data_IF_521875023054
#
_entry.id   IF_521875023054
#
_cell.length_a   1.000
_cell.length_b   1.000
_cell.length_c   1.000
_cell.angle_alpha   90.00
_cell.angle_beta   90.00
_cell.angle_gamma   90.00
#
_symmetry.space_group_name_H-M   'P 1'
#
loop_
_entity.id
_entity.type
_entity.pdbx_description
1 polymer ?
#
# COMPACT_ATOMS: atom_id res chain seq x y z
N UNK A 1 0.56 19.46 -9.88
CA UNK A 1 0.04 19.82 -8.30
C UNK A 1 1.27 19.04 -7.62
N UNK A 2 1.90 17.67 -7.78
CA UNK A 2 2.93 17.29 -6.90
C UNK A 2 4.31 18.17 -7.15
N UNK A 3 4.67 18.64 -8.30
CA UNK A 3 5.35 19.92 -9.01
C UNK A 3 5.84 20.96 -7.67
N UNK A 4 4.45 21.77 -8.06
CA UNK A 4 4.08 23.09 -7.31
C UNK A 4 4.73 22.47 -5.77
N UNK A 5 3.74 21.60 -5.53
CA UNK A 5 4.03 21.46 -3.70
C UNK A 5 5.60 20.65 -3.73
N UNK A 6 6.25 20.17 -4.15
CA UNK A 6 7.71 20.41 -4.25
C UNK A 6 8.77 20.63 -4.21
N UNK A 7 8.13 22.08 -5.11
CA UNK A 7 8.99 23.52 -5.55
C UNK A 7 8.72 24.32 -3.91
N UNK A 8 7.34 23.90 -3.47
CA UNK A 8 7.00 24.94 -1.85
C UNK A 8 7.68 24.27 -0.41
N UNK A 9 7.62 22.94 -0.39
CA UNK A 9 8.44 22.73 0.18
C UNK A 9 9.98 22.74 0.12
N UNK A 10 10.74 22.40 -1.13
CA UNK A 10 12.12 22.91 -1.24
C UNK A 10 12.48 24.26 -1.35
N UNK A 11 11.36 25.07 -0.93
CA UNK A 11 11.55 26.61 -0.76
C UNK A 11 12.12 27.17 0.87
N UNK A 12 11.33 26.24 1.82
CA UNK A 12 11.67 26.75 2.98
C UNK A 12 11.38 25.75 3.93
N UNK A 13 12.74 25.03 4.84
CA UNK A 13 12.65 24.66 5.97
C UNK A 13 11.63 24.12 6.81
N UNK A 14 11.47 25.72 7.54
CA UNK A 14 10.23 25.47 8.28
C UNK A 14 9.18 24.99 7.56
N UNK A 15 8.65 25.74 6.19
CA UNK A 15 7.15 25.11 5.89
C UNK A 15 7.31 23.87 5.62
N UNK A 16 8.52 23.55 5.17
CA UNK A 16 8.93 21.45 5.04
C UNK A 16 8.68 21.02 6.63
N UNK A 17 9.05 21.45 7.44
CA UNK A 17 8.46 21.29 8.68
C UNK A 17 7.67 21.16 8.92
N UNK A 18 6.46 22.08 8.91
CA UNK A 18 5.55 22.37 9.37
C UNK A 18 4.41 21.73 8.68
N UNK A 19 4.83 21.68 7.14
CA UNK A 19 3.72 19.95 6.37
C UNK A 19 4.03 19.14 6.56
N UNK A 20 5.34 18.57 7.06
CA UNK A 20 5.24 17.53 7.74
C UNK A 20 4.88 17.22 9.14
N UNK A 21 4.37 18.35 9.76
CA UNK A 21 3.63 18.08 11.39
C UNK A 21 2.49 18.04 11.08
N UNK A 22 1.49 19.10 9.85
CA UNK A 22 0.21 19.50 9.82
C UNK A 22 -0.23 20.13 8.55
N UNK A 23 -0.04 19.11 7.52
CA UNK A 23 -0.23 19.52 5.88
C UNK A 23 -1.39 20.54 5.15
N UNK A 24 -2.48 20.28 6.55
CA UNK A 24 -3.58 21.24 6.51
C UNK A 24 -3.74 22.53 6.78
N UNK A 25 -2.88 22.39 8.36
CA UNK A 25 -2.65 23.88 9.12
C UNK A 25 -1.69 24.59 8.44
N UNK A 26 -0.62 23.94 7.91
CA UNK A 26 0.53 24.53 7.38
C UNK A 26 0.20 25.49 6.32
N UNK A 27 -1.06 24.98 5.57
CA UNK A 27 -1.88 25.55 4.27
C UNK A 27 -2.24 26.63 4.58
N UNK A 28 -3.41 26.39 5.49
CA UNK A 28 -4.25 27.46 5.98
C UNK A 28 -3.52 29.07 6.75
N UNK A 29 -2.13 28.71 7.14
CA UNK A 29 -1.11 29.88 7.28
C UNK A 29 -1.00 30.75 5.89
N UNK A 30 -1.13 30.16 4.98
CA UNK A 30 -0.60 30.77 3.98
C UNK A 30 -1.56 31.17 2.71
N UNK A 31 -2.82 30.68 3.41
CA UNK A 31 -4.02 31.45 2.24
C UNK A 31 -4.70 32.43 2.79
N UNK A 32 -5.36 33.09 1.91
CA UNK A 32 -6.36 34.55 2.51
C UNK A 32 -7.36 34.23 3.47
N UNK A 33 -7.78 34.46 4.45
CA UNK A 33 -8.99 34.44 5.12
C UNK A 33 -10.05 34.10 4.90
N UNK A 34 -10.55 34.56 4.05
CA UNK A 34 -11.21 34.50 2.67
C UNK A 34 -11.43 32.94 2.04
N UNK A 35 -10.15 33.01 1.39
CA UNK A 35 -10.13 31.44 0.89
C UNK A 35 -10.41 29.77 2.04
N UNK A 36 -10.20 30.53 3.49
CA UNK A 36 -10.27 29.07 4.39
C UNK A 36 -11.16 28.80 4.56
N UNK A 37 -13.08 28.98 3.88
CA UNK A 37 -13.71 28.53 4.17
C UNK A 37 -14.37 27.43 2.85
N UNK A 38 -14.07 27.93 1.93
CA UNK A 38 -14.01 26.75 0.54
C UNK A 38 -12.74 26.39 0.60
N UNK A 39 -11.47 26.11 1.24
CA UNK A 39 -10.66 25.59 1.18
C UNK A 39 -11.13 24.31 2.33
N UNK A 40 -11.20 24.47 3.48
CA UNK A 40 -12.09 23.34 3.94
C UNK A 40 -13.07 22.66 3.55
N UNK A 41 -13.89 23.46 3.13
CA UNK A 41 -14.82 22.43 2.49
C UNK A 41 -14.21 21.60 1.57
N UNK A 42 -13.70 22.08 0.60
CA UNK A 42 -13.57 21.08 -0.49
C UNK A 42 -12.55 19.99 0.35
N UNK A 43 -11.71 20.30 1.13
CA UNK A 43 -10.48 19.20 1.99
C UNK A 43 -11.39 18.32 2.59
N UNK A 44 -11.77 18.56 3.71
CA UNK A 44 -12.97 17.81 4.45
C UNK A 44 -13.96 16.78 3.21
N UNK A 45 -14.77 17.63 2.53
CA UNK A 45 -15.22 16.41 1.19
C UNK A 45 -14.77 15.42 0.61
N UNK A 46 -13.05 16.29 0.04
CA UNK A 46 -12.52 15.16 -0.23
C UNK A 46 -11.47 13.97 0.57
N UNK A 47 -11.39 14.23 1.91
CA UNK A 47 -11.27 13.40 2.90
C UNK A 47 -12.02 12.19 2.91
N UNK A 48 -13.21 12.92 3.07
CA UNK A 48 -14.42 11.93 3.64
C UNK A 48 -15.14 11.27 2.29
N UNK A 49 -14.40 11.82 1.25
CA UNK A 49 -14.86 11.07 -0.62
C UNK A 49 -13.67 9.40 -0.50
N UNK A 50 -12.60 9.63 0.15
CA UNK A 50 -11.44 8.89 0.19
C UNK A 50 -12.01 7.66 1.52
N UNK A 51 -12.57 8.29 2.77
CA UNK A 51 -12.62 7.50 3.35
C UNK A 51 -13.96 6.09 3.20
N UNK A 52 -14.88 7.18 2.56
CA UNK A 52 -15.96 5.93 1.72
C UNK A 52 -16.11 5.03 0.83
N UNK A 53 -14.86 5.53 0.18
CA UNK A 53 -14.64 4.72 -0.69
C UNK A 53 -13.25 3.64 -0.45
N UNK A 54 -12.78 3.88 0.65
CA UNK A 54 -12.14 3.40 1.67
C UNK A 54 -12.67 1.60 2.46
N UNK A 55 -13.61 1.99 2.97
CA UNK A 55 -14.70 1.74 3.52
C UNK A 55 -15.61 0.81 3.00
N UNK A 56 -16.17 0.89 1.88
CA UNK A 56 -16.98 0.40 0.65
C UNK A 56 -16.08 -1.14 0.09
N UNK A 57 -14.86 -0.59 -0.24
CA UNK A 57 -13.65 -1.85 -0.46
C UNK A 57 -13.58 -2.44 0.50
N UNK A 58 -13.18 -2.23 1.75
CA UNK A 58 -12.97 -3.02 3.10
C UNK A 58 -14.43 -3.86 3.40
N UNK A 59 -15.58 -3.68 3.08
CA UNK A 59 -16.61 -3.96 3.19
C UNK A 59 -17.16 -4.93 2.21
N UNK A 60 -16.33 -4.84 0.92
CA UNK A 60 -17.03 -5.79 -0.27
C UNK A 60 -15.69 -6.98 0.05
N UNK A 61 -14.30 -6.51 0.23
CA UNK A 61 -13.71 -7.66 1.00
C UNK A 61 -13.94 -8.31 1.99
N UNK A 62 -14.64 -7.99 3.37
CA UNK A 62 -14.94 -8.94 4.30
C UNK A 62 -16.38 -9.70 3.88
N UNK A 63 -16.91 -9.12 2.68
CA UNK A 63 -18.43 -10.04 2.68
C UNK A 63 -17.48 -11.51 1.28
N UNK A 64 -16.58 -10.98 0.55
CA UNK A 64 -16.07 -12.40 -0.10
C UNK A 64 -14.99 -13.04 0.53
N UNK A 65 -14.37 -12.83 1.60
CA UNK A 65 -14.01 -14.00 2.80
C UNK A 65 -14.81 -14.86 3.09
N UNK A 66 -15.97 -14.16 3.31
CA UNK A 66 -16.88 -15.35 3.51
C UNK A 66 -17.34 -15.15 4.92
N UNK A 67 -17.30 -13.94 6.05
CA UNK A 67 -17.75 -13.66 6.94
C UNK A 67 -19.29 -13.31 7.39
N UNK A 68 -19.59 -13.91 7.69
CA UNK A 68 -21.28 -13.99 7.77
C UNK A 68 -22.06 -12.50 8.28
N UNK A 69 -21.45 -11.38 7.43
CA UNK A 69 -21.65 -9.89 8.82
C UNK A 69 -22.49 -9.32 7.35
N UNK A 70 -23.82 -8.79 7.82
CA UNK A 70 -24.60 -7.72 6.97
C UNK A 70 -23.30 -6.80 6.68
N UNK A 71 -23.05 -6.05 5.14
CA UNK A 71 -22.69 -4.99 5.00
C UNK A 71 -22.52 -4.07 6.36
N UNK A 72 -23.51 -3.48 6.60
CA UNK A 72 -23.76 -2.44 7.51
C UNK A 72 -22.82 -2.52 8.35
N UNK A 73 -22.53 -3.65 8.95
CA UNK A 73 -22.08 -4.43 10.11
C UNK A 73 -20.12 -4.40 10.46
N UNK A 74 -20.23 -4.62 8.94
CA UNK A 74 -18.92 -4.59 8.96
C UNK A 74 -18.00 -3.12 8.68
N UNK A 75 -18.82 -1.95 8.02
CA UNK A 75 -18.93 -0.69 7.46
C UNK A 75 -18.65 0.00 9.29
N UNK A 76 -19.94 -0.89 10.21
CA UNK A 76 -19.76 -0.29 11.49
C UNK A 76 -18.59 -0.04 12.01
N UNK A 77 -17.87 -1.75 11.92
CA UNK A 77 -16.78 -2.08 13.25
C UNK A 77 -15.55 -1.19 12.31
N UNK A 78 -15.35 -1.32 10.97
CA UNK A 78 -14.68 -0.61 10.47
C UNK A 78 -14.46 0.99 10.83
N UNK A 79 -15.18 1.82 11.16
CA UNK A 79 -15.29 2.95 11.44
C UNK A 79 -15.07 3.55 12.93
N UNK A 80 -15.30 2.14 13.71
CA UNK A 80 -15.40 1.94 15.03
C UNK A 80 -13.68 2.04 15.09
N UNK A 81 -13.23 0.91 14.64
CA UNK A 81 -11.75 0.95 14.62
C UNK A 81 -10.77 1.91 13.95
N UNK A 82 -11.27 2.97 13.15
CA UNK A 82 -10.56 3.87 12.85
C UNK A 82 -10.74 5.30 13.72
N UNK A 83 -12.13 4.51 14.13
CA UNK A 83 -12.13 6.16 15.23
C UNK A 83 -11.12 5.65 16.19
N UNK A 84 -11.71 4.74 16.75
CA UNK A 84 -10.64 4.74 18.24
C UNK A 84 -9.02 4.29 17.73
N UNK A 85 -8.71 4.08 16.19
CA UNK A 85 -7.13 4.79 16.22
C UNK A 85 -6.85 6.14 16.13
N UNK A 86 -7.67 6.62 14.91
CA UNK A 86 -8.08 8.29 15.19
C UNK A 86 -7.89 8.83 16.34
N UNK A 87 -8.66 8.75 17.28
CA UNK A 87 -8.48 9.05 19.10
C UNK A 87 -7.21 8.95 19.35
N UNK A 88 -6.46 8.00 19.17
CA UNK A 88 -4.91 7.14 19.55
C UNK A 88 -4.04 8.23 19.01
N UNK A 89 -4.30 7.94 18.03
CA UNK A 89 -3.36 8.58 16.82
C UNK A 89 -3.40 10.89 16.99
N UNK A 90 -4.54 11.19 17.51
CA UNK A 90 -4.85 12.83 17.43
C UNK A 90 -4.12 12.77 19.10
N UNK A 91 -4.65 12.00 20.38
CA UNK A 91 -4.24 12.50 21.47
C UNK A 91 -3.47 12.21 22.52
N UNK A 92 -2.82 10.85 21.99
CA UNK A 92 -1.66 9.78 22.10
C UNK A 92 -0.47 9.61 21.28
N UNK A 93 -0.19 9.67 20.47
CA UNK A 93 0.61 9.84 19.46
C UNK A 93 1.15 11.06 19.16
N UNK A 94 2.67 11.01 19.70
CA UNK A 94 3.37 12.26 19.46
C UNK A 94 3.99 12.43 17.98
N UNK A 95 3.92 11.40 17.25
CA UNK A 95 4.19 11.43 15.83
C UNK A 95 3.51 10.94 14.77
N UNK A 96 2.38 10.91 13.59
CA UNK A 96 2.06 10.04 13.10
C UNK A 96 2.38 9.89 11.64
N UNK A 97 2.90 10.72 11.24
CA UNK A 97 4.36 10.85 10.06
C UNK A 97 5.26 10.05 10.03
N UNK A 98 6.11 9.72 10.76
CA UNK A 98 7.02 8.99 11.15
C UNK A 98 6.64 7.34 10.74
N UNK A 99 5.41 7.33 12.09
CA UNK A 99 5.58 5.39 11.68
C UNK A 99 4.30 5.18 10.73
N UNK A 100 3.45 6.08 10.21
CA UNK A 100 2.79 6.06 8.54
C UNK A 100 4.18 5.75 7.19
N UNK A 101 4.96 6.70 7.57
CA UNK A 101 5.71 6.35 6.50
C UNK A 101 6.64 5.10 6.75
N UNK A 102 6.87 4.96 7.86
CA UNK A 102 7.68 3.72 7.99
C UNK A 102 6.67 2.49 7.62
N UNK A 103 5.44 2.56 7.68
CA UNK A 103 4.60 1.54 7.44
C UNK A 103 4.21 1.60 5.65
N UNK A 104 4.11 2.40 4.98
CA UNK A 104 3.92 2.77 3.77
C UNK A 104 4.43 2.17 2.84
N UNK A 105 6.12 2.25 3.26
CA UNK A 105 7.31 1.40 2.69
C UNK A 105 7.35 0.04 2.98
N UNK A 106 6.49 -0.52 4.03
CA UNK A 106 6.90 -1.51 4.35
C UNK A 106 6.05 -2.30 3.61
N UNK A 107 4.34 -2.31 3.88
CA UNK A 107 3.49 -2.59 3.09
C UNK A 107 3.62 -2.31 1.24
N UNK A 108 4.19 -1.36 0.69
CA UNK A 108 4.70 -1.20 -0.04
C UNK A 108 5.20 -2.17 -1.01
N UNK A 109 5.80 -3.00 -0.13
CA UNK A 109 6.67 -4.13 -0.56
C UNK A 109 6.06 -5.31 -0.95
N UNK A 110 5.43 -6.10 -0.28
CA UNK A 110 4.45 -7.16 -0.42
C UNK A 110 3.45 -6.51 -1.80
N UNK A 111 2.75 -4.97 -1.85
CA UNK A 111 1.76 -4.90 -2.74
C UNK A 111 2.61 -4.39 -3.75
N UNK A 112 3.29 -4.41 -3.97
CA UNK A 112 4.68 -4.31 -5.39
C UNK A 112 4.66 -5.75 -6.06
N UNK A 113 5.10 -6.96 -5.24
CA UNK A 113 5.33 -8.67 -5.55
C UNK A 113 3.31 -9.00 -5.93
N UNK A 114 2.54 -8.69 -5.08
CA UNK A 114 1.16 -8.88 -5.28
C UNK A 114 0.53 -8.60 -6.89
N UNK A 115 0.77 -6.87 -6.73
CA UNK A 115 0.69 -6.50 -8.26
C UNK A 115 1.46 -6.96 -9.27
N UNK A 116 2.69 -7.19 -9.46
CA UNK A 116 3.61 -7.88 -10.42
C UNK A 116 3.04 -9.33 -10.77
N UNK A 117 2.85 -9.52 -9.78
CA UNK A 117 2.09 -11.28 -10.21
C UNK A 117 0.70 -11.16 -10.79
N UNK A 118 -0.30 -10.35 -10.58
CA UNK A 118 -1.46 -9.61 -10.74
C UNK A 118 -1.06 -9.30 -12.29
N UNK A 119 -0.55 -8.58 -12.58
CA UNK A 119 -0.03 -7.73 -14.02
C UNK A 119 0.53 -9.15 -14.77
N UNK A 120 1.35 -9.77 -14.43
CA UNK A 120 1.59 -10.89 -14.52
C UNK A 120 1.48 -11.93 -15.81
N UNK A 121 -0.17 -12.28 -14.74
CA UNK A 121 -1.41 -13.07 -15.26
C UNK A 121 -2.27 -12.93 -15.80
N UNK A 122 -2.41 -11.51 -16.20
CA UNK A 122 -3.22 -10.42 -16.90
C UNK A 122 -2.83 -11.04 -18.36
N UNK A 123 -1.13 -10.70 -18.10
CA UNK A 123 -0.83 -10.47 -19.37
C UNK A 123 -0.48 -12.06 -20.32
N UNK A 124 -0.43 -13.11 -19.48
CA UNK A 124 -0.34 -14.28 -19.80
C UNK A 124 -1.11 -14.71 -19.86
N UNK A 125 -2.50 -14.47 -19.63
CA UNK A 125 -4.18 -15.00 -20.00
C UNK A 125 -4.55 -14.37 -21.51
N UNK A 126 -4.42 -15.28 -22.12
CA UNK A 126 -4.97 -15.03 -23.47
C UNK A 126 -6.53 -15.40 -23.68
N UNK A 127 -7.56 -16.20 -22.84
CA UNK A 127 -8.92 -16.48 -22.32
C UNK A 127 -9.30 -15.58 -20.90
N UNK A 128 -10.80 -15.54 -21.02
CA UNK A 128 -11.24 -14.91 -20.11
C UNK A 128 -11.32 -16.37 -19.23
N UNK A 129 -11.57 -15.61 -18.08
CA UNK A 129 -11.98 -16.52 -16.70
C UNK A 129 -13.12 -17.31 -16.69
N UNK A 130 -13.62 -18.94 -16.83
CA UNK A 130 -14.85 -18.95 -16.55
C UNK A 130 -15.04 -18.79 -14.99
N UNK A 131 -16.17 -17.77 -14.99
CA UNK A 131 -16.56 -17.45 -13.78
C UNK A 131 -17.42 -18.22 -13.16
N UNK A 132 -18.05 -19.39 -13.92
CA UNK A 132 -17.99 -20.97 -12.91
C UNK A 132 -18.08 -21.31 -12.12
N UNK A 133 -16.43 -21.74 -12.45
CA UNK A 133 -15.21 -22.12 -11.68
C UNK A 133 -14.31 -21.38 -11.12
N UNK A 134 -14.79 -19.83 -10.97
CA UNK A 134 -13.87 -19.22 -9.94
C UNK A 134 -14.47 -19.08 -8.68
N UNK A 135 -15.61 -19.33 -8.76
CA UNK A 135 -16.57 -19.50 -7.33
C UNK A 135 -16.54 -20.75 -6.73
N UNK A 136 -15.99 -21.79 -7.27
CA UNK A 136 -15.71 -23.60 -7.21
C UNK A 136 -14.69 -23.51 -6.29
N UNK A 137 -13.98 -23.80 -5.32
CA UNK A 137 -12.85 -23.94 -4.89
C UNK A 137 -12.25 -25.32 -5.38
N UNK A 138 -12.96 -26.23 -5.58
CA UNK A 138 -12.92 -27.55 -6.40
C UNK A 138 -12.80 -27.29 -8.15
N UNK A 139 -13.05 -26.05 -8.63
CA UNK A 139 -12.63 -26.38 -9.99
C UNK A 139 -11.12 -26.02 -10.23
N UNK A 140 -11.17 -25.34 -11.73
CA UNK A 140 -9.76 -25.32 -12.10
C UNK A 140 -8.51 -24.47 -11.63
N UNK A 141 -9.02 -23.13 -10.67
CA UNK A 141 -8.62 -22.12 -10.40
C UNK A 141 -7.89 -22.98 -8.57
N UNK A 142 -8.71 -23.72 -8.11
CA UNK A 142 -8.60 -24.23 -6.93
C UNK A 142 -8.65 -23.36 -5.73
N UNK A 143 -8.60 -23.79 -4.37
CA UNK A 143 -8.57 -23.03 -3.28
C UNK A 143 -7.27 -21.88 -3.11
N UNK A 144 -6.03 -22.76 -3.08
CA UNK A 144 -4.72 -22.17 -3.22
C UNK A 144 -3.86 -22.15 -4.33
N UNK A 145 -3.32 -21.04 -4.67
CA UNK A 145 -2.07 -21.23 -5.58
C UNK A 145 -0.90 -20.97 -5.01
N UNK A 146 -0.13 -22.10 -4.05
CA UNK A 146 1.19 -21.98 -3.52
C UNK A 146 2.33 -21.71 -4.03
N UNK A 147 2.25 -21.77 -5.84
CA UNK A 147 3.49 -20.97 -6.60
C UNK A 147 3.39 -19.44 -5.96
N UNK A 148 1.73 -18.89 -6.42
CA UNK A 148 2.46 -17.43 -5.92
C UNK A 148 2.14 -16.80 -4.65
N UNK A 149 1.72 -17.35 -4.10
CA UNK A 149 1.83 -17.55 -2.54
C UNK A 149 2.82 -17.78 -2.06
N UNK A 150 3.91 -18.58 -2.97
CA UNK A 150 5.41 -19.04 -2.46
C UNK A 150 6.41 -17.71 -3.43
N UNK A 151 5.82 -17.27 -4.36
CA UNK A 151 6.45 -16.11 -4.75
C UNK A 151 6.24 -14.57 -4.21
N UNK A 152 5.00 -14.29 -3.49
CA UNK A 152 4.61 -13.35 -2.84
C UNK A 152 5.40 -13.53 -1.70
N UNK A 153 5.72 -14.96 -0.81
CA UNK A 153 6.70 -14.63 0.37
C UNK A 153 8.30 -14.09 0.20
N UNK A 154 8.63 -15.12 -1.09
CA UNK A 154 9.70 -15.17 -1.49
C UNK A 154 10.64 -13.54 -2.48
N UNK A 155 9.47 -12.92 -2.64
CA UNK A 155 9.61 -11.56 -3.22
C UNK A 155 9.48 -10.72 -2.09
N UNK A 156 8.16 -10.43 -1.25
CA UNK A 156 9.06 -9.84 -0.14
C UNK A 156 9.84 -9.81 1.21
N UNK A 157 10.40 -11.29 1.34
CA UNK A 157 11.28 -11.39 1.62
C UNK A 157 12.68 -10.78 1.12
N UNK A 158 12.77 -10.95 -0.02
CA UNK A 158 14.16 -10.28 -0.45
C UNK A 158 13.62 -8.84 -1.10
N UNK A 159 12.54 -8.42 -1.26
CA UNK A 159 12.54 -6.59 -1.17
C UNK A 159 12.95 -6.41 0.36
N UNK A 160 12.04 -6.96 1.54
CA UNK A 160 12.34 -6.01 3.00
C UNK A 160 13.84 -5.88 2.69
N UNK A 161 14.73 -6.84 2.54
CA UNK A 161 16.16 -7.04 2.42
C UNK A 161 17.06 -6.26 1.84
N UNK A 162 16.59 -5.38 0.98
CA UNK A 162 16.56 -4.34 0.04
C UNK A 162 16.06 -2.58 0.15
N UNK A 163 15.19 -2.72 1.66
CA UNK A 163 14.57 -1.58 1.46
C UNK A 163 14.91 -1.01 2.93
N UNK A 164 15.51 0.27 3.00
CA UNK A 164 15.55 0.60 5.02
C UNK A 164 14.32 1.54 5.13
N UNK A 165 13.94 1.47 6.75
CA UNK A 165 13.05 2.21 7.37
C UNK A 165 13.73 2.67 7.95
N UNK A 166 13.83 3.58 8.16
CA UNK A 166 14.83 4.80 9.11
C UNK A 166 13.93 5.93 10.06
N UNK A 167 12.18 5.84 9.70
CA UNK A 167 11.37 6.73 10.31
C UNK A 167 10.20 5.64 11.67
N UNK A 168 10.70 4.67 11.77
CA UNK A 168 10.31 3.23 13.03
C UNK A 168 11.48 2.23 13.20
N UNK A 169 11.47 3.09 14.45
CA UNK A 169 12.75 1.80 15.31
C UNK A 169 12.40 0.24 14.98
N UNK A 170 11.33 -0.20 15.16
CA UNK A 170 10.50 -1.34 14.70
C UNK A 170 10.95 -1.96 13.47
N UNK A 171 11.14 -1.10 12.82
CA UNK A 171 11.28 -1.42 11.14
C UNK A 171 12.85 -1.80 10.73
N UNK A 172 13.85 -1.39 11.85
CA UNK A 172 15.08 -1.18 11.62
C UNK A 172 15.65 -2.90 11.30
N UNK A 173 14.90 -3.84 11.21
CA UNK A 173 15.20 -5.22 10.93
C UNK A 173 15.43 -5.28 9.76
N UNK A 174 14.81 -4.06 8.41
CA UNK A 174 14.83 -4.20 7.22
C UNK A 174 16.00 -3.66 6.71
N UNK A 175 16.40 -4.26 5.10
CA UNK A 175 17.76 -3.90 4.94
C UNK A 175 18.50 -4.51 5.19
N UNK A 176 18.30 -6.13 5.56
CA UNK A 176 19.47 -7.22 5.78
C UNK A 176 20.12 -7.47 4.60
N UNK A 177 20.26 -7.48 3.61
CA UNK A 177 20.36 -7.47 2.71
C UNK A 177 21.36 -6.38 1.56
N UNK A 178 21.33 -5.11 2.25
CA UNK A 178 21.85 -4.12 1.55
C UNK A 178 23.50 -4.14 1.88
N UNK A 179 24.12 -5.32 2.75
CA UNK A 179 25.50 -4.97 2.85
C UNK A 179 26.10 -5.60 1.38
N UNK A 180 25.13 -6.05 0.50
CA UNK A 180 25.42 -6.62 -0.59
C UNK A 180 26.03 -5.46 -1.64
N UNK A 181 25.15 -4.32 -1.66
CA UNK A 181 25.25 -3.30 -2.96
C UNK A 181 25.70 -1.98 -1.87
N UNK A 182 26.39 -1.83 -1.17
CA UNK A 182 27.24 -0.24 -0.47
C UNK A 182 26.41 -0.18 1.22
N UNK A 183 25.74 -0.54 1.77
CA UNK A 183 25.45 -1.00 2.83
C UNK A 183 23.92 0.17 3.23
N UNK A 184 23.95 -0.01 4.77
CA UNK A 184 22.53 1.28 5.30
C UNK A 184 23.07 2.46 5.27
N UNK A 185 24.10 2.57 5.03
CA UNK A 185 24.87 4.00 4.58
C UNK A 185 25.29 4.50 3.34
N UNK A 186 25.21 3.18 2.63
CA UNK A 186 25.66 3.66 1.02
C UNK A 186 24.26 4.53 0.43
N UNK A 187 24.60 5.12 -0.89
CA UNK A 187 23.66 5.85 -1.68
C UNK A 187 22.74 5.13 -2.11
N UNK A 188 22.64 4.19 -2.17
CA UNK A 188 21.03 3.29 -2.54
C UNK A 188 20.43 2.75 -0.94
N UNK A 189 20.44 2.68 0.10
CA UNK A 189 19.29 2.85 0.88
C UNK A 189 18.69 3.63 1.32
N UNK A 190 18.64 5.02 0.92
CA UNK A 190 17.11 5.77 1.21
C UNK A 190 16.59 6.07 -0.21
N UNK A 191 16.95 4.29 -1.43
CA UNK A 191 15.98 4.88 -2.69
C UNK A 191 15.13 3.56 -2.96
N UNK A 192 14.58 2.54 -1.79
CA UNK A 192 13.70 1.97 -1.42
C UNK A 192 13.75 0.34 -2.82
N UNK A 193 15.55 0.36 -2.99
CA UNK A 193 15.17 -0.66 -4.22
C UNK A 193 14.65 -1.69 -4.52
N UNK A 194 14.33 -2.15 -2.80
CA UNK A 194 13.91 -3.44 -2.74
C UNK A 194 12.58 -3.74 -3.13
N UNK A 195 11.87 -2.27 -3.44
CA UNK A 195 10.53 -2.45 -4.44
C UNK A 195 11.06 -2.86 -5.65
N UNK A 196 12.01 -2.62 -6.66
CA UNK A 196 12.11 -3.05 -7.29
C UNK A 196 12.21 -4.55 -7.86
N UNK A 197 13.51 -4.90 -7.04
CA UNK A 197 13.56 -6.24 -6.97
C UNK A 197 11.94 -7.27 -6.16
N UNK A 198 11.15 -6.84 -5.74
CA UNK A 198 9.94 -7.14 -5.79
C UNK A 198 8.87 -7.52 -6.67
N UNK A 199 8.81 -6.10 -7.56
CA UNK A 199 8.21 -6.35 -8.96
C UNK A 199 9.02 -7.48 -9.90
N UNK A 200 10.63 -7.32 -9.75
CA UNK A 200 11.04 -8.18 -10.62
C UNK A 200 10.63 -9.80 -10.69
N UNK A 201 10.62 -9.38 -9.38
CA UNK A 201 10.55 -10.90 -8.51
C UNK A 201 9.19 -11.79 -8.63
N UNK A 202 7.87 -10.77 -8.54
CA UNK A 202 7.02 -10.72 -8.99
C UNK A 202 6.14 -11.47 -10.36
N UNK A 203 6.94 -10.42 -10.95
CA UNK A 203 6.58 -10.28 -12.64
C UNK A 203 7.37 -11.83 -13.18
N UNK A 204 8.46 -11.84 -13.02
CA UNK A 204 9.09 -12.90 -13.68
C UNK A 204 9.05 -14.34 -13.59
N UNK A 205 9.08 -14.49 -11.77
CA UNK A 205 8.66 -15.89 -10.97
C UNK A 205 7.25 -16.02 -11.38
N UNK A 206 6.50 -15.13 -11.73
CA UNK A 206 5.40 -15.26 -12.06
C UNK A 206 5.45 -15.77 -13.48
N UNK A 207 5.38 -15.54 -14.07
CA UNK A 207 5.87 -15.65 -15.87
C UNK A 207 6.38 -17.05 -16.52
N UNK A 208 7.66 -17.40 -15.83
CA UNK A 208 8.42 -18.74 -15.63
C UNK A 208 7.33 -19.65 -14.80
N UNK A 209 6.83 -19.45 -13.66
CA UNK A 209 6.46 -20.77 -12.97
C UNK A 209 4.63 -20.88 -13.43
N UNK A 210 3.89 -19.75 -13.75
CA UNK A 210 2.51 -19.63 -14.23
C UNK A 210 2.26 -20.76 -15.29
N UNK A 211 2.95 -19.90 -16.54
CA UNK A 211 2.72 -20.79 -17.89
C UNK A 211 2.47 -21.72 -17.72
N UNK A 212 2.93 -22.87 -17.45
CA UNK A 212 2.18 -24.10 -17.56
C UNK A 212 0.90 -24.24 -16.92
N UNK A 213 0.81 -23.88 -15.63
CA UNK A 213 -0.93 -24.14 -15.04
C UNK A 213 -1.74 -23.17 -16.04
N UNK A 214 -1.30 -22.07 -16.43
CA UNK A 214 -2.44 -20.89 -17.00
C UNK A 214 -2.91 -21.70 -18.47
N UNK A 215 -1.35 -22.36 -18.86
CA UNK A 215 -1.97 -23.16 -20.59
C UNK A 215 -3.00 -24.32 -20.28
N UNK A 216 -3.19 -24.85 -19.33
CA UNK A 216 -4.03 -26.02 -18.58
C UNK A 216 -5.17 -25.72 -18.09
N UNK A 217 -5.43 -24.59 -17.35
CA UNK A 217 -6.81 -23.63 -17.40
C UNK A 217 -7.12 -22.79 -18.55
N UNK A 218 -6.08 -23.05 -20.02
CA UNK A 218 -7.22 -22.55 -20.98
C UNK A 218 -7.28 -23.46 -22.06
N UNK A 219 -7.22 -24.92 -21.65
CA UNK A 219 -7.54 -26.20 -22.41
C UNK A 219 -9.23 -26.26 -22.31
#
# INVERSE_FOLDING_TARGET
MVIFGAMLAGSSKELSGAIAMDPVGALTTLLPTWYLIPFVVVAVLGLIGGAILDLYSSGLTLVSIGLPVKRYQAACLDGLIMTIGTIYLVWIAKDFLGPLQGFLITLGVPVAVWSAIFVADVILRQRDYEDAELFDARGRYGSWNFTSIGLLAIGSFIGFGFVTNTFASWLNWQGYLLFLIGGKDGAWAYSNIGILFALIIGFFGHIILGRGRIRSQER
#
